data_IF_238451897652
#
_entry.id   IF_238451897652
#
_cell.length_a   1.000
_cell.length_b   1.000
_cell.length_c   1.000
_cell.angle_alpha   90.00
_cell.angle_beta   90.00
_cell.angle_gamma   90.00
#
_symmetry.space_group_name_H-M   'P 1'
#
loop_
_entity.id
_entity.type
_entity.pdbx_description
1 polymer ?
#
# COMPACT_ATOMS: atom_id res chain seq x y z
N UNK A 1 -2.45 -78.89 66.57
CA UNK A 1 -3.50 -77.59 67.60
C UNK A 1 -3.70 -76.66 66.80
N UNK A 2 -4.94 -76.11 65.89
CA UNK A 2 -5.54 -75.21 66.00
C UNK A 2 -5.05 -74.10 65.31
N UNK A 3 -5.93 -73.41 63.96
CA UNK A 3 -6.91 -72.93 63.71
C UNK A 3 -7.34 -72.55 62.64
N UNK A 4 -8.58 -72.96 61.53
CA UNK A 4 -9.04 -72.41 60.75
C UNK A 4 -9.40 -70.67 60.76
N UNK A 5 -9.00 -69.86 59.77
CA UNK A 5 -9.69 -68.73 59.32
C UNK A 5 -10.01 -68.75 58.32
N UNK A 6 -11.63 -68.52 57.90
CA UNK A 6 -12.04 -68.28 56.46
C UNK A 6 -12.16 -67.25 56.22
N UNK A 7 -11.81 -66.26 55.95
CA UNK A 7 -11.92 -64.51 55.23
C UNK A 7 -11.94 -64.84 53.51
N UNK A 8 -13.64 -64.09 53.74
CA UNK A 8 -14.05 -64.18 52.33
C UNK A 8 -13.73 -62.85 51.36
N UNK A 9 -13.62 -63.33 50.19
CA UNK A 9 -13.34 -62.05 48.78
C UNK A 9 -14.65 -61.25 48.21
N UNK A 10 -14.66 -60.16 49.31
CA UNK A 10 -15.33 -59.35 48.41
C UNK A 10 -14.53 -58.71 46.99
N UNK A 11 -15.05 -58.95 45.93
CA UNK A 11 -14.97 -58.28 44.48
C UNK A 11 -15.47 -57.09 44.64
N UNK A 12 -14.97 -56.26 44.44
CA UNK A 12 -15.15 -54.74 44.08
C UNK A 12 -14.74 -54.28 42.52
N UNK A 13 -15.52 -54.72 41.40
CA UNK A 13 -15.24 -54.14 40.27
C UNK A 13 -15.22 -52.97 40.30
N UNK A 14 -14.74 -51.96 40.49
CA UNK A 14 -14.14 -50.71 39.90
C UNK A 14 -14.26 -50.01 39.02
N UNK A 15 -15.46 -50.11 37.98
CA UNK A 15 -15.41 -49.40 36.55
C UNK A 15 -15.08 -48.19 36.66
N UNK A 16 -13.40 -47.78 36.71
CA UNK A 16 -12.50 -46.83 35.86
C UNK A 16 -13.41 -46.43 34.59
N UNK A 17 -13.80 -45.24 34.58
CA UNK A 17 -14.58 -44.08 33.57
C UNK A 17 -13.22 -43.72 33.34
N UNK A 18 -12.19 -43.77 32.15
CA UNK A 18 -11.21 -43.10 31.79
C UNK A 18 -11.90 -41.77 31.05
N UNK A 19 -12.09 -41.28 31.44
CA UNK A 19 -12.24 -39.28 30.81
C UNK A 19 -11.08 -39.24 30.25
N UNK A 20 -11.17 -39.58 28.91
CA UNK A 20 -10.09 -39.21 28.03
C UNK A 20 -10.20 -38.14 27.68
N UNK A 21 -10.04 -36.51 28.70
CA UNK A 21 -10.06 -35.45 28.20
C UNK A 21 -8.94 -35.28 26.87
N UNK A 22 -9.90 -35.20 25.97
CA UNK A 22 -9.21 -34.35 24.33
C UNK A 22 -8.89 -32.76 25.45
N UNK A 23 -7.26 -33.21 25.51
CA UNK A 23 -6.51 -31.54 25.48
C UNK A 23 -6.34 -31.35 24.01
N UNK A 24 -7.29 -30.38 23.64
CA UNK A 24 -7.66 -29.61 22.41
C UNK A 24 -6.15 -29.03 22.37
N UNK A 25 -4.72 -29.78 21.74
CA UNK A 25 -3.52 -28.99 21.39
C UNK A 25 -4.10 -26.94 20.92
N UNK A 26 -3.90 -26.41 22.19
CA UNK A 26 -3.85 -24.97 21.76
C UNK A 26 -2.99 -24.88 20.48
N UNK A 27 -3.50 -24.30 19.85
CA UNK A 27 -3.04 -23.90 18.13
C UNK A 27 -1.58 -23.08 18.70
N UNK A 28 -0.83 -23.02 18.07
CA UNK A 28 0.86 -22.89 18.62
C UNK A 28 -0.16 -20.79 18.08
N UNK A 29 0.18 -20.13 18.91
CA UNK A 29 0.13 -19.03 18.55
C UNK A 29 0.81 -18.23 17.24
N UNK A 30 0.40 -17.88 16.01
CA UNK A 30 0.93 -17.23 15.46
C UNK A 30 1.60 -15.95 15.78
N UNK A 31 2.59 -15.18 15.56
CA UNK A 31 3.13 -13.97 15.27
C UNK A 31 3.52 -13.40 14.15
N UNK A 32 2.45 -12.50 13.62
CA UNK A 32 3.27 -11.89 12.10
C UNK A 32 3.73 -10.85 12.55
N UNK A 33 4.89 -9.87 11.39
CA UNK A 33 4.85 -8.36 11.42
C UNK A 33 4.24 -8.21 9.94
N UNK A 34 3.63 -6.70 10.50
CA UNK A 34 3.05 -5.64 8.88
C UNK A 34 3.91 -4.86 9.11
N UNK A 35 4.94 -4.54 7.92
CA UNK A 35 5.60 -3.39 8.00
C UNK A 35 4.31 -2.07 7.30
N UNK A 36 4.69 -0.90 7.72
CA UNK A 36 4.06 0.70 7.20
C UNK A 36 5.11 1.68 6.99
N UNK A 37 5.51 2.24 6.33
CA UNK A 37 6.06 3.42 5.99
C UNK A 37 5.13 4.68 6.79
N UNK A 38 4.16 4.55 6.89
CA UNK A 38 3.39 5.97 7.39
C UNK A 38 3.66 6.36 8.80
N UNK A 39 3.19 7.48 9.03
CA UNK A 39 2.87 7.85 10.36
C UNK A 39 1.81 7.24 11.21
N UNK A 40 1.59 6.95 12.20
CA UNK A 40 0.64 6.07 12.93
C UNK A 40 -0.81 6.14 12.67
N UNK A 41 -0.62 7.87 13.09
CA UNK A 41 -2.75 8.37 12.82
C UNK A 41 -2.68 8.54 11.10
N UNK A 42 -1.73 7.89 10.19
CA UNK A 42 -1.96 8.15 8.45
C UNK A 42 -3.16 7.01 8.32
N UNK A 43 -4.03 7.15 7.47
CA UNK A 43 -5.05 6.41 7.01
C UNK A 43 -4.63 4.68 6.87
N UNK A 44 -3.77 4.86 5.89
CA UNK A 44 -3.20 3.37 5.31
C UNK A 44 -2.73 2.86 7.18
N UNK A 45 -2.02 3.14 7.72
CA UNK A 45 -1.68 2.57 8.96
C UNK A 45 -2.66 2.14 9.79
N UNK A 46 -3.50 3.10 10.02
CA UNK A 46 -4.88 3.01 10.71
C UNK A 46 -5.67 1.64 9.89
N UNK A 47 -5.42 1.55 9.01
CA UNK A 47 -6.01 0.37 8.00
C UNK A 47 -5.11 -0.81 8.46
N UNK A 48 -4.08 -0.88 8.46
CA UNK A 48 -3.25 -1.89 8.63
C UNK A 48 -3.47 -2.11 10.16
N UNK A 49 -3.56 -1.40 11.13
CA UNK A 49 -3.95 -1.87 12.91
C UNK A 49 -5.44 -2.33 12.76
N UNK A 50 -6.37 -1.80 11.80
CA UNK A 50 -7.76 -2.54 11.73
C UNK A 50 -7.72 -4.26 11.29
N UNK A 51 -6.87 -4.20 10.30
CA UNK A 51 -6.47 -5.74 9.40
C UNK A 51 -6.07 -6.35 10.59
N UNK A 52 -4.94 -6.24 11.42
CA UNK A 52 -4.45 -7.03 12.83
C UNK A 52 -5.70 -7.13 13.40
N UNK A 53 -6.47 -6.08 13.67
CA UNK A 53 -7.22 -6.41 14.62
C UNK A 53 -8.44 -7.44 14.76
N UNK A 54 -8.76 -7.31 13.15
CA UNK A 54 -9.72 -8.57 12.52
C UNK A 54 -9.29 -9.23 12.29
N UNK A 55 -7.94 -9.47 12.02
CA UNK A 55 -7.41 -10.97 11.87
C UNK A 55 -7.42 -11.96 13.18
N UNK A 56 -6.84 -11.18 14.14
CA UNK A 56 -7.25 -11.47 15.84
C UNK A 56 -8.33 -12.19 16.18
N UNK A 57 -9.18 -11.44 16.00
CA UNK A 57 -10.81 -11.19 16.52
C UNK A 57 -11.27 -12.91 15.31
N UNK A 58 -11.24 -12.31 14.54
CA UNK A 58 -11.54 -13.84 13.58
C UNK A 58 -10.86 -14.71 13.89
N UNK A 59 -9.78 -14.89 14.19
CA UNK A 59 -9.46 -16.31 14.59
C UNK A 59 -8.94 -16.56 16.24
N UNK A 60 -9.73 -16.20 17.32
CA UNK A 60 -10.09 -16.11 18.34
C UNK A 60 -8.32 -16.29 18.49
N UNK A 61 -7.97 -14.93 18.28
CA UNK A 61 -6.44 -15.06 19.29
C UNK A 61 -5.47 -16.12 18.54
N UNK A 62 -5.61 -17.03 17.66
CA UNK A 62 -4.65 -17.89 16.65
C UNK A 62 -3.42 -17.41 16.58
N UNK A 63 -4.21 -15.99 15.23
CA UNK A 63 -3.17 -15.33 14.50
C UNK A 63 -2.91 -13.77 15.20
N UNK A 64 -2.03 -13.38 15.37
CA UNK A 64 -1.89 -11.90 15.91
C UNK A 64 -0.39 -11.88 15.12
N UNK A 65 -0.97 -10.08 14.45
CA UNK A 65 -0.24 -9.33 13.62
C UNK A 65 0.39 -8.03 14.64
N UNK A 66 1.67 -7.98 14.63
CA UNK A 66 2.53 -7.10 15.19
C UNK A 66 2.72 -5.40 14.02
N UNK A 67 1.55 -4.60 13.95
CA UNK A 67 1.96 -3.34 12.73
C UNK A 67 3.34 -2.32 13.64
N UNK A 68 4.41 -2.43 12.31
CA UNK A 68 5.39 -1.73 12.30
C UNK A 68 5.50 -0.45 11.80
N UNK A 69 4.89 0.88 11.85
CA UNK A 69 4.87 2.19 11.15
C UNK A 69 5.90 2.82 10.87
N UNK A 70 6.13 4.14 10.44
CA UNK A 70 6.70 5.13 10.12
C UNK A 70 8.44 4.16 9.61
N UNK A 71 8.61 3.17 8.65
CA UNK A 71 9.28 2.56 8.56
C UNK A 71 10.25 2.33 9.45
N UNK A 72 10.00 1.93 9.90
CA UNK A 72 10.73 0.88 11.03
C UNK A 72 11.55 -0.72 10.71
N UNK A 73 10.63 -1.10 9.56
CA UNK A 73 10.88 -2.01 9.08
C UNK A 73 11.94 -1.84 7.64
N UNK A 74 11.77 -1.04 7.08
CA UNK A 74 12.61 -0.07 5.58
C UNK A 74 11.95 0.20 5.33
N UNK A 75 12.27 1.42 4.12
CA UNK A 75 11.46 1.81 3.34
C UNK A 75 10.64 0.65 1.99
N UNK A 76 9.76 1.29 1.21
CA UNK A 76 8.79 0.03 0.52
C UNK A 76 9.97 -0.35 -0.57
N UNK A 77 10.79 -0.42 -0.70
CA UNK A 77 11.70 -1.75 -1.60
C UNK A 77 12.41 -2.48 -1.02
N UNK A 78 13.29 -1.92 0.06
CA UNK A 78 13.44 -3.35 1.00
C UNK A 78 12.59 -4.10 1.50
N UNK A 79 11.35 -3.31 2.05
CA UNK A 79 9.71 -4.39 2.71
C UNK A 79 9.58 -5.04 1.55
N UNK A 80 8.98 -4.93 0.29
CA UNK A 80 8.65 -5.85 -0.86
C UNK A 80 9.51 -6.94 -0.45
N UNK A 81 11.12 -6.78 -0.91
CA UNK A 81 12.50 -7.52 -1.06
C UNK A 81 12.32 -8.86 0.70
N UNK A 82 12.40 -8.17 1.70
CA UNK A 82 11.94 -8.74 2.47
C UNK A 82 10.56 -9.77 2.69
N UNK A 83 9.16 -9.09 2.13
CA UNK A 83 8.29 -10.03 2.09
C UNK A 83 8.89 -11.03 0.84
N UNK A 84 9.11 -11.23 0.32
CA UNK A 84 10.02 -12.30 -1.24
C UNK A 84 10.08 -13.09 -0.08
N UNK A 85 11.10 -13.08 0.51
CA UNK A 85 12.32 -13.66 1.66
C UNK A 85 11.72 -14.03 2.59
N UNK A 86 9.92 -13.56 2.87
CA UNK A 86 9.40 -14.31 4.55
C UNK A 86 10.06 -13.79 5.42
N UNK A 87 11.02 -12.82 5.58
CA UNK A 87 11.24 -12.01 6.52
C UNK A 87 10.38 -10.57 7.15
N UNK A 88 9.69 -10.81 6.51
CA UNK A 88 8.20 -9.57 6.64
C UNK A 88 7.19 -10.38 6.07
N UNK A 89 6.20 -10.20 7.40
CA UNK A 89 5.03 -11.27 6.71
C UNK A 89 3.73 -10.34 5.96
N UNK A 90 3.76 -9.33 6.34
CA UNK A 90 2.50 -8.34 5.79
C UNK A 90 2.92 -6.77 5.36
N UNK A 91 2.73 -6.14 4.33
CA UNK A 91 3.08 -4.84 4.23
C UNK A 91 1.81 -3.93 2.90
N UNK A 92 1.93 -3.06 3.37
CA UNK A 92 1.34 -1.74 2.24
C UNK A 92 2.32 -1.49 1.65
N UNK A 93 2.23 -1.33 0.36
CA UNK A 93 3.42 -0.46 -0.33
C UNK A 93 2.49 0.48 -1.59
N UNK A 94 3.05 1.26 -2.08
CA UNK A 94 2.94 1.74 -3.26
C UNK A 94 3.06 0.67 -4.61
N UNK A 95 2.27 0.93 -5.75
CA UNK A 95 2.77 0.23 -6.36
C UNK A 95 3.42 0.51 -7.73
N UNK A 96 4.01 1.72 -7.32
CA UNK A 96 5.08 2.68 -8.22
C UNK A 96 6.38 1.48 -7.93
N UNK A 97 7.14 1.93 -6.47
CA UNK A 97 8.21 0.60 -6.88
C UNK A 97 8.17 -0.86 -6.53
N UNK A 98 6.69 -0.97 -6.52
CA UNK A 98 6.32 -2.60 -6.49
C UNK A 98 6.14 -3.03 -8.11
N UNK A 99 5.97 -2.32 -9.25
CA UNK A 99 6.31 -1.91 -10.39
C UNK A 99 7.54 -2.46 -11.13
N UNK A 100 8.34 -2.47 -10.08
CA UNK A 100 9.50 -2.84 -10.52
C UNK A 100 10.22 -4.34 -10.35
N UNK A 101 9.13 -4.89 -9.43
CA UNK A 101 9.26 -6.29 -9.33
C UNK A 101 7.99 -7.29 -10.34
N UNK A 102 6.80 -6.62 -10.40
CA UNK A 102 5.70 -6.68 -11.32
C UNK A 102 5.56 -5.69 -12.57
N UNK A 103 6.37 -5.98 -13.39
CA UNK A 103 5.76 -4.98 -14.40
C UNK A 103 4.58 -4.02 -15.14
N UNK A 104 3.51 -5.45 -14.76
CA UNK A 104 2.10 -5.32 -14.95
C UNK A 104 1.87 -3.84 -14.61
N UNK A 105 2.42 -3.73 -13.50
CA UNK A 105 1.43 -3.10 -12.06
C UNK A 105 1.41 -1.47 -13.01
N UNK A 106 2.12 -1.25 -14.01
CA UNK A 106 2.54 0.11 -14.64
C UNK A 106 1.34 0.78 -15.25
N UNK A 107 0.65 -0.39 -15.74
CA UNK A 107 -0.74 -0.30 -16.28
C UNK A 107 -1.32 0.55 -15.99
N UNK A 108 -1.84 0.16 -14.51
CA UNK A 108 -2.85 1.24 -13.05
C UNK A 108 -2.28 2.06 -12.82
N UNK A 109 -0.93 2.86 -12.90
CA UNK A 109 -0.44 3.75 -12.86
C UNK A 109 0.23 5.03 -14.04
N UNK A 110 -0.29 4.82 -15.34
CA UNK A 110 -0.06 5.35 -16.41
C UNK A 110 -0.53 7.01 -16.57
N UNK A 111 0.26 7.90 -16.74
CA UNK A 111 0.12 9.17 -16.44
C UNK A 111 -1.70 9.82 -17.14
N UNK A 112 -3.10 10.23 -16.38
CA UNK A 112 -4.22 10.86 -16.65
C UNK A 112 -4.56 9.17 -17.16
N UNK A 113 -4.21 7.99 -16.89
CA UNK A 113 -5.11 7.15 -17.25
C UNK A 113 -6.65 7.50 -16.34
N UNK A 114 -7.06 7.47 -15.55
CA UNK A 114 -8.42 8.12 -14.77
C UNK A 114 -9.32 9.37 -14.93
N UNK A 115 -10.03 9.24 -15.11
CA UNK A 115 -10.98 10.42 -15.18
C UNK A 115 -11.27 11.18 -13.68
N UNK A 116 -11.12 10.63 -12.87
CA UNK A 116 -11.72 10.76 -11.64
C UNK A 116 -11.29 9.18 -10.37
N UNK A 117 -11.15 9.17 -9.18
CA UNK A 117 -10.94 8.47 -8.20
C UNK A 117 -12.16 7.56 -8.81
N UNK A 118 -13.52 7.86 -8.82
CA UNK A 118 -14.82 6.68 -8.75
C UNK A 118 -14.65 5.66 -9.99
N UNK A 119 -13.82 6.43 -11.17
CA UNK A 119 -13.64 5.47 -12.36
C UNK A 119 -12.08 4.09 -11.98
N UNK A 120 -11.15 5.08 -10.81
CA UNK A 120 -9.95 4.39 -10.60
C UNK A 120 -10.94 3.23 -10.02
N UNK A 121 -11.29 3.30 -8.90
CA UNK A 121 -12.02 2.04 -7.85
C UNK A 121 -12.97 1.20 -8.96
N UNK A 122 -13.88 1.80 -9.87
CA UNK A 122 -14.52 0.53 -10.77
C UNK A 122 -13.39 -0.28 -11.46
N UNK A 123 -12.39 0.26 -11.85
CA UNK A 123 -11.51 -0.61 -12.03
C UNK A 123 -11.02 -1.65 -11.32
N UNK A 124 -10.48 -1.13 -10.07
CA UNK A 124 -10.20 -1.89 -8.66
C UNK A 124 -10.57 -2.61 -8.42
N UNK A 125 -12.11 -2.51 -7.89
CA UNK A 125 -12.96 -3.18 -7.36
C UNK A 125 -13.64 -4.80 -8.35
N UNK A 126 -13.42 -4.34 -9.81
CA UNK A 126 -13.94 -5.08 -10.45
C UNK A 126 -12.60 -6.09 -11.11
N UNK A 127 -13.05 -6.93 -12.05
CA UNK A 127 -11.91 -7.92 -12.65
C UNK A 127 -10.96 -8.14 -13.24
N UNK A 128 -10.57 -6.51 -13.51
CA UNK A 128 -9.16 -6.04 -13.70
C UNK A 128 -8.39 -5.70 -12.55
N UNK A 129 -9.01 -5.16 -11.24
CA UNK A 129 -7.94 -4.95 -10.22
C UNK A 129 -7.57 -6.38 -9.63
N UNK A 130 -8.22 -7.39 -9.56
CA UNK A 130 -8.80 -8.78 -9.10
C UNK A 130 -6.98 -9.48 -9.98
N UNK A 131 -7.24 -9.40 -11.23
CA UNK A 131 -6.69 -9.89 -12.01
C UNK A 131 -4.87 -8.95 -11.67
N UNK A 132 -5.01 -8.15 -10.96
CA UNK A 132 -3.11 -7.45 -10.86
C UNK A 132 -3.42 -7.90 -9.80
N UNK A 133 -4.07 -7.97 -8.30
CA UNK A 133 -3.87 -8.73 -7.15
C UNK A 133 -3.29 -9.93 -7.42
N UNK A 134 -3.84 -11.16 -8.16
CA UNK A 134 -3.69 -12.53 -8.75
C UNK A 134 -2.27 -12.14 -9.19
N UNK A 135 -1.60 -11.21 -9.89
CA UNK A 135 -0.43 -11.38 -10.65
C UNK A 135 0.96 -11.51 -9.81
N UNK A 136 0.55 -11.34 -8.56
CA UNK A 136 1.65 -11.23 -7.81
C UNK A 136 2.76 -12.44 -7.33
N UNK A 137 1.56 -13.83 -7.51
CA UNK A 137 1.84 -14.89 -6.80
C UNK A 137 3.23 -15.13 -7.76
N UNK A 138 3.66 -14.94 -8.94
CA UNK A 138 5.29 -15.70 -9.44
C UNK A 138 6.22 -14.65 -9.06
N UNK A 139 6.10 -13.90 -7.98
CA UNK A 139 7.05 -13.00 -7.37
C UNK A 139 7.12 -13.22 -5.97
N UNK A 140 6.88 -14.33 -5.42
CA UNK A 140 6.34 -14.68 -4.60
C UNK A 140 5.87 -13.58 -3.29
N UNK A 141 4.97 -13.07 -3.87
CA UNK A 141 3.64 -12.03 -2.76
C UNK A 141 2.57 -12.46 -3.26
N UNK A 142 1.69 -12.23 -2.54
CA UNK A 142 -0.37 -12.28 -2.93
C UNK A 142 -0.55 -11.22 -2.36
N UNK A 143 -1.28 -10.56 -3.42
CA UNK A 143 -1.73 -9.60 -3.16
C UNK A 143 -3.38 -9.64 -2.32
N UNK A 144 -3.86 -8.58 -1.46
CA UNK A 144 -4.89 -8.75 -0.56
C UNK A 144 -6.36 -8.13 -0.86
N UNK A 145 -5.98 -6.95 -0.92
CA UNK A 145 -6.39 -5.73 -1.41
C UNK A 145 -6.15 -4.25 -1.76
N UNK A 146 -6.91 -3.40 -2.31
CA UNK A 146 -6.47 -2.05 -3.10
C UNK A 146 -6.27 -0.99 -2.05
N UNK A 147 -5.66 0.12 -1.92
CA UNK A 147 -5.65 1.05 -0.89
C UNK A 147 -5.96 2.65 -1.88
N UNK A 148 -6.44 3.79 -1.02
CA UNK A 148 -6.49 5.05 -1.62
C UNK A 148 -5.02 5.40 -1.24
N UNK A 149 -4.85 6.34 -2.90
CA UNK A 149 -3.63 7.31 -2.42
C UNK A 149 -3.63 8.36 -3.29
N UNK A 150 -5.31 8.84 -3.57
CA UNK A 150 -5.75 10.28 -4.26
C UNK A 150 -5.10 10.53 -5.40
N UNK A 151 -4.77 11.82 -6.17
CA UNK A 151 -4.26 12.03 -7.03
C UNK A 151 -2.98 12.90 -6.53
N UNK A 152 -2.11 12.34 -7.72
CA UNK A 152 -0.56 12.59 -7.52
C UNK A 152 -0.52 14.41 -8.24
N UNK A 153 0.21 14.83 -7.61
CA UNK A 153 0.37 16.54 -7.94
C UNK A 153 2.14 16.86 -8.14
N UNK A 154 2.35 17.33 -8.61
CA UNK A 154 3.78 18.41 -8.65
C UNK A 154 4.09 19.52 -7.54
N UNK A 155 5.06 19.87 -6.90
CA UNK A 155 4.96 20.57 -6.21
C UNK A 155 6.58 20.91 -5.81
N UNK A 156 7.33 22.18 -5.83
CA UNK A 156 8.51 22.82 -5.57
C UNK A 156 9.07 23.92 -4.64
N UNK A 157 10.02 24.04 -4.60
CA UNK A 157 10.86 25.10 -3.12
C UNK A 157 11.12 26.71 -4.53
N UNK A 158 10.96 26.17 -5.36
CA UNK A 158 11.70 27.49 -6.39
C UNK A 158 10.77 28.57 -6.73
N UNK A 159 9.76 28.09 -7.38
CA UNK A 159 8.59 28.84 -8.60
C UNK A 159 7.38 28.19 -8.72
N UNK A 160 6.55 28.56 -8.80
CA UNK A 160 4.88 28.45 -8.55
C UNK A 160 4.84 27.83 -10.33
N UNK A 161 4.65 26.28 -10.56
CA UNK A 161 4.69 25.89 -12.06
C UNK A 161 2.86 26.14 -12.29
N UNK A 162 2.79 26.56 -13.42
CA UNK A 162 1.89 26.49 -14.06
C UNK A 162 1.22 26.46 -15.61
N UNK A 163 2.43 25.78 -16.06
CA UNK A 163 3.00 25.69 -17.60
C UNK A 163 4.03 24.74 -17.96
N UNK A 164 4.10 23.44 -18.88
CA UNK A 164 4.76 22.61 -18.82
C UNK A 164 6.44 23.29 -19.27
N UNK A 165 7.01 24.67 -19.79
CA UNK A 165 8.14 25.27 -19.67
C UNK A 165 8.39 25.67 -18.18
N UNK A 166 7.21 25.05 -17.15
CA UNK A 166 7.94 25.51 -15.92
C UNK A 166 8.94 24.45 -14.90
N UNK A 167 8.44 23.46 -15.70
CA UNK A 167 9.39 21.83 -15.78
C UNK A 167 10.87 22.31 -15.51
N UNK A 168 10.76 22.86 -17.02
CA UNK A 168 12.38 22.69 -17.57
C UNK A 168 13.53 23.18 -16.17
N UNK A 169 14.23 22.15 -16.23
CA UNK A 169 15.52 22.22 -15.07
C UNK A 169 15.27 22.09 -13.48
N UNK A 170 13.93 21.46 -13.41
CA UNK A 170 13.65 21.41 -11.63
C UNK A 170 14.22 19.83 -11.62
N UNK A 171 14.80 19.69 -10.64
CA UNK A 171 14.88 18.35 -10.17
C UNK A 171 14.21 17.85 -8.93
N UNK A 172 13.07 17.10 -9.84
CA UNK A 172 12.49 16.29 -9.27
C UNK A 172 12.60 15.22 -8.93
N UNK A 173 11.98 14.80 -7.30
CA UNK A 173 12.13 13.40 -6.61
C UNK A 173 10.88 12.54 -7.06
N UNK A 174 11.17 11.08 -7.23
CA UNK A 174 9.59 10.68 -7.82
C UNK A 174 9.98 9.27 -6.79
N UNK A 175 8.83 8.10 -6.69
CA UNK A 175 9.35 7.28 -6.62
C UNK A 175 10.26 5.79 -7.07
N UNK A 176 10.92 5.21 -6.69
CA UNK A 176 11.57 4.57 -7.38
C UNK A 176 11.16 3.80 -8.12
N UNK A 177 10.57 4.05 -9.30
CA UNK A 177 9.87 3.92 -10.57
C UNK A 177 10.40 4.14 -11.63
N UNK A 178 11.04 2.96 -12.84
CA UNK A 178 11.19 3.65 -13.76
C UNK A 178 9.95 4.30 -14.85
N UNK A 179 8.95 4.25 -14.74
CA UNK A 179 7.57 5.05 -15.29
C UNK A 179 7.39 6.27 -14.52
N UNK A 180 7.53 6.45 -13.22
CA UNK A 180 7.41 7.82 -13.03
C UNK A 180 8.79 8.87 -13.01
N UNK A 181 10.32 8.34 -13.07
CA UNK A 181 11.33 8.63 -13.90
C UNK A 181 11.42 9.30 -15.36
N UNK A 182 10.39 8.33 -15.86
CA UNK A 182 10.14 8.92 -17.69
C UNK A 182 9.48 10.06 -17.23
N UNK A 183 7.97 10.09 -16.79
CA UNK A 183 7.49 11.04 -16.41
C UNK A 183 8.20 12.08 -16.21
N UNK A 184 8.81 12.05 -15.48
CA UNK A 184 9.49 13.40 -15.61
C UNK A 184 10.35 13.79 -16.42
N UNK A 185 10.42 12.77 -16.69
CA UNK A 185 12.00 13.25 -18.24
C UNK A 185 11.19 13.70 -19.14
N UNK A 186 9.91 13.28 -19.50
CA UNK A 186 9.46 13.57 -20.67
C UNK A 186 8.61 14.84 -19.77
N UNK A 187 8.32 15.48 -19.04
CA UNK A 187 8.27 16.86 -18.57
C UNK A 187 9.08 17.97 -18.87
N UNK A 188 10.54 17.39 -19.31
CA UNK A 188 11.87 18.21 -19.16
C UNK A 188 12.60 18.30 -17.97
N UNK A 189 11.91 17.90 -17.04
CA UNK A 189 12.93 17.67 -15.66
C UNK A 189 13.47 16.74 -15.52
N UNK A 190 14.64 16.91 -14.50
CA UNK A 190 15.53 15.72 -13.96
C UNK A 190 14.89 14.87 -13.13
N UNK A 191 14.49 13.44 -13.19
CA UNK A 191 13.75 12.96 -12.09
C UNK A 191 15.24 12.52 -11.04
N UNK A 192 14.92 12.09 -10.07
CA UNK A 192 15.28 11.73 -9.02
C UNK A 192 14.79 10.27 -7.77
N UNK A 193 15.08 9.78 -7.99
CA UNK A 193 14.55 8.59 -7.14
C UNK A 193 14.87 8.26 -6.03
N UNK A 194 14.16 8.45 -5.10
CA UNK A 194 14.47 8.22 -3.87
C UNK A 194 13.35 7.96 -3.02
N UNK A 195 13.74 7.56 -1.51
CA UNK A 195 12.92 6.97 -0.57
C UNK A 195 12.08 7.89 0.15
N UNK A 196 11.04 7.81 -0.07
CA UNK A 196 9.80 8.83 0.80
C UNK A 196 10.11 9.46 2.20
N UNK A 197 10.82 8.95 2.82
CA UNK A 197 11.87 9.25 4.24
C UNK A 197 12.95 10.36 4.30
N UNK A 198 13.33 10.41 2.63
CA UNK A 198 14.37 11.14 2.64
C UNK A 198 13.81 12.60 2.22
N UNK A 199 12.41 12.75 1.85
CA UNK A 199 12.08 14.11 0.20
C UNK A 199 12.12 14.85 1.34
N UNK A 200 12.06 15.08 2.38
CA UNK A 200 12.25 16.35 3.56
C UNK A 200 13.15 17.10 3.57
N UNK A 201 14.43 16.13 3.56
CA UNK A 201 15.98 16.97 3.59
C UNK A 201 16.37 16.87 2.08
N UNK A 202 15.96 16.58 1.73
CA UNK A 202 16.47 16.38 0.35
C UNK A 202 15.82 18.03 -0.10
N UNK A 203 14.68 17.96 -0.10
CA UNK A 203 14.06 19.49 -0.29
C UNK A 203 15.16 20.62 0.41
N UNK A 204 15.27 20.39 1.63
CA UNK A 204 15.50 21.07 2.77
C UNK A 204 16.74 21.89 2.19
N UNK A 205 17.59 20.75 2.15
CA UNK A 205 19.25 20.92 1.58
C UNK A 205 19.41 21.58 0.05
N UNK A 206 18.40 21.51 -0.72
CA UNK A 206 18.43 21.68 -2.45
C UNK A 206 19.08 20.37 -3.01
N UNK A 207 19.11 19.54 -2.26
CA UNK A 207 19.89 17.93 -3.63
C UNK A 207 18.57 17.51 -3.76
N UNK A 208 17.44 18.07 -3.83
CA UNK A 208 16.17 18.41 -5.47
C UNK A 208 15.25 19.17 -5.31
N UNK A 209 14.84 20.35 -5.74
CA UNK A 209 13.85 21.35 -5.61
C UNK A 209 12.52 21.09 -5.87
N UNK A 210 12.07 19.84 -6.21
CA UNK A 210 10.19 19.54 -5.77
C UNK A 210 10.56 18.05 -5.68
N UNK A 211 8.97 17.86 -5.88
CA UNK A 211 8.52 16.23 -5.62
C UNK A 211 7.19 16.63 -6.32
N UNK A 212 6.23 15.02 -6.05
CA UNK A 212 5.31 14.64 -6.60
C UNK A 212 4.28 14.32 -5.88
N UNK A 213 3.52 14.23 -4.72
CA UNK A 213 2.57 13.18 -4.19
C UNK A 213 1.14 13.66 -4.55
N UNK A 214 0.51 13.14 -3.10
CA UNK A 214 -0.91 13.51 -2.62
C UNK A 214 -1.26 14.69 -2.05
N UNK A 215 -2.09 15.33 -1.72
CA UNK A 215 -2.32 16.24 0.11
C UNK A 215 -1.96 15.56 1.32
N UNK A 216 -2.55 14.10 1.43
CA UNK A 216 -2.05 13.97 2.74
C UNK A 216 -0.14 13.33 3.00
N UNK A 217 0.31 12.94 1.88
CA UNK A 217 1.54 12.84 1.74
C UNK A 217 2.43 14.00 2.03
N UNK A 218 1.96 15.14 1.51
CA UNK A 218 2.45 16.12 1.45
C UNK A 218 2.26 17.07 2.57
N UNK A 219 1.28 17.05 3.72
CA UNK A 219 0.87 17.58 4.88
C UNK A 219 1.76 16.64 5.94
N UNK A 220 1.65 15.28 5.49
CA UNK A 220 2.23 14.54 6.81
C UNK A 220 3.39 14.41 7.17
N UNK A 221 4.52 14.79 6.86
CA UNK A 221 5.45 14.75 6.71
C UNK A 221 6.30 16.19 6.30
N UNK A 222 5.12 16.83 6.37
CA UNK A 222 5.82 18.82 6.51
C UNK A 222 6.70 18.88 5.19
N UNK A 223 6.52 18.25 4.16
CA UNK A 223 7.33 18.92 2.87
C UNK A 223 6.26 20.41 2.23
N UNK A 224 4.93 20.87 2.52
CA UNK A 224 4.73 22.13 2.71
C UNK A 224 5.69 23.32 3.16
N UNK A 225 6.70 22.62 4.18
CA UNK A 225 7.50 23.71 4.90
C UNK A 225 8.94 24.42 3.99
N UNK A 226 9.00 23.20 3.31
CA UNK A 226 10.27 23.35 2.29
C UNK A 226 10.07 23.51 1.12
N UNK A 227 8.45 23.21 -0.22
CA UNK A 227 8.56 23.31 -1.27
C UNK A 227 7.35 23.94 -0.96
N UNK A 228 6.88 25.13 -0.93
CA UNK A 228 5.73 25.89 -1.08
C UNK A 228 4.45 26.23 -2.41
N UNK A 229 5.16 25.74 -3.43
CA UNK A 229 4.40 25.77 -4.48
C UNK A 229 3.84 24.52 -4.78
N UNK A 230 2.92 24.52 -4.97
CA UNK A 230 1.73 22.98 -5.22
C UNK A 230 0.55 23.52 -6.61
N UNK A 231 1.40 22.57 -7.30
CA UNK A 231 0.19 22.80 -8.57
C UNK A 231 -0.74 21.56 -8.51
N UNK A 232 -1.99 21.88 -9.29
CA UNK A 232 -3.21 20.82 -9.47
C UNK A 232 -3.12 20.34 -10.44
N UNK A 233 -1.96 19.39 -10.93
CA UNK A 233 -2.11 18.94 -12.43
C UNK A 233 -3.02 17.40 -12.55
N UNK A 234 -2.88 17.07 -11.39
CA UNK A 234 -3.32 15.74 -10.91
C UNK A 234 -2.59 14.42 -12.20
N UNK A 235 -1.58 14.48 -12.44
CA UNK A 235 -1.20 13.91 -13.75
C UNK A 235 -1.39 12.45 -13.41
N UNK A 236 -1.30 11.65 -11.93
CA UNK A 236 -1.52 10.24 -11.80
C UNK A 236 -1.85 10.00 -10.91
N UNK A 237 -2.57 8.53 -10.52
CA UNK A 237 -2.97 8.24 -9.40
C UNK A 237 -2.71 6.88 -9.27
N UNK A 238 -1.72 6.34 -8.14
CA UNK A 238 -0.71 5.54 -8.09
C UNK A 238 -1.85 5.00 -6.83
N UNK A 239 -2.09 3.93 -7.43
CA UNK A 239 -3.20 3.01 -5.68
C UNK A 239 -2.08 2.30 -5.26
N UNK A 240 -2.45 1.85 -3.71
CA UNK A 240 -1.29 1.00 -2.98
C UNK A 240 -2.06 -0.47 -2.92
N UNK A 241 -0.91 -1.64 -2.57
CA UNK A 241 -1.63 -2.71 -2.49
C UNK A 241 -1.45 -3.02 -1.24
N UNK A 242 -2.67 -3.38 -0.39
CA UNK A 242 -1.39 -4.79 1.02
C UNK A 242 -1.27 -5.89 0.29
N UNK A 243 -0.29 -6.61 1.01
CA UNK A 243 -0.05 -7.76 0.44
C UNK A 243 0.78 -8.75 1.55
N UNK A 244 0.26 -9.92 1.31
CA UNK A 244 1.46 -10.85 1.94
C UNK A 244 2.23 -11.59 1.28
N UNK A 245 3.66 -11.94 2.45
CA UNK A 245 4.78 -13.13 1.98
C UNK A 245 3.98 -14.73 1.39
N UNK A 246 4.19 -14.86 0.23
CA UNK A 246 3.39 -16.23 -0.26
C UNK A 246 4.53 -16.90 0.81
N UNK A 247 5.12 -17.07 1.68
CA UNK A 247 6.00 -18.10 2.54
C UNK A 247 5.08 -18.25 3.76
N UNK A 248 4.69 -17.10 3.90
CA UNK A 248 3.81 -16.95 4.99
C UNK A 248 1.97 -17.60 4.66
N UNK A 249 1.80 -16.94 3.94
CA UNK A 249 0.43 -17.32 2.78
C UNK A 249 0.28 -18.94 3.03
N UNK A 250 1.25 -19.53 2.35
CA UNK A 250 1.33 -21.04 2.10
C UNK A 250 1.42 -22.12 4.03
N UNK A 251 1.69 -21.17 4.60
CA UNK A 251 1.50 -21.63 6.25
C UNK A 251 -0.06 -21.69 6.58
N UNK A 252 -0.79 -20.90 6.22
CA UNK A 252 -2.62 -20.55 6.09
C UNK A 252 -3.16 -21.93 6.18
N UNK A 253 -4.40 -22.06 6.93
CA UNK A 253 -5.33 -23.28 6.27
C UNK A 253 -5.98 -22.36 5.47
N UNK A 254 -6.72 -23.14 4.80
CA UNK A 254 -7.77 -22.17 3.82
C UNK A 254 -8.86 -21.77 4.19
N UNK A 255 -9.31 -21.72 6.21
CA UNK A 255 -10.09 -20.83 6.49
C UNK A 255 -9.34 -19.83 7.02
N UNK A 256 -8.47 -19.99 7.56
CA UNK A 256 -7.96 -18.65 7.57
C UNK A 256 -7.19 -17.44 6.19
N UNK A 257 -6.70 -18.38 5.00
CA UNK A 257 -6.82 -17.68 4.19
C UNK A 257 -8.43 -16.78 3.61
N UNK A 258 -9.27 -17.80 3.96
CA UNK A 258 -10.74 -16.89 4.00
C UNK A 258 -10.65 -15.41 4.46
N UNK A 259 -9.79 -16.05 6.04
CA UNK A 259 -10.62 -14.83 6.84
C UNK A 259 -9.82 -13.69 6.61
N UNK A 260 -8.73 -14.17 6.23
CA UNK A 260 -7.46 -12.60 6.51
C UNK A 260 -7.85 -11.77 4.89
N UNK A 261 -8.71 -12.74 3.88
CA UNK A 261 -8.87 -11.71 2.35
C UNK A 261 -10.37 -11.11 2.99
N UNK A 262 -11.09 -11.91 3.60
CA UNK A 262 -12.02 -10.70 4.22
C UNK A 262 -11.61 -9.61 5.10
N UNK A 263 -10.76 -9.71 6.06
CA UNK A 263 -10.20 -8.84 6.56
C UNK A 263 -9.58 -7.72 6.21
N UNK A 264 -8.92 -7.90 4.84
CA UNK A 264 -8.05 -7.20 4.19
C UNK A 264 -9.34 -6.39 3.19
N UNK A 265 -10.21 -7.20 2.85
CA UNK A 265 -11.05 -5.88 2.16
C UNK A 265 -11.82 -5.33 2.94
N UNK A 266 -12.70 -5.44 4.70
CA UNK A 266 -13.00 -4.66 5.63
C UNK A 266 -11.71 -3.37 5.90
N UNK A 267 -10.75 -3.59 5.70
CA UNK A 267 -9.95 -2.84 6.02
C UNK A 267 -9.47 -2.02 5.04
N UNK A 268 -9.37 -2.25 3.89
CA UNK A 268 -9.35 -1.48 2.90
C UNK A 268 -10.53 -0.37 2.78
N UNK A 269 -11.71 -0.70 3.15
CA UNK A 269 -12.81 0.01 2.86
C UNK A 269 -12.65 0.83 4.14
N UNK A 270 -12.52 0.60 5.44
CA UNK A 270 -12.13 1.98 6.14
C UNK A 270 -10.78 2.69 5.80
N UNK A 271 -10.09 2.51 5.42
CA UNK A 271 -8.86 3.10 4.99
C UNK A 271 -9.42 4.03 3.90
N UNK A 272 -10.29 3.66 2.67
CA UNK A 272 -10.89 4.75 1.90
C UNK A 272 -11.86 5.97 2.24
N UNK A 273 -12.24 5.52 3.28
CA UNK A 273 -13.15 6.49 4.53
C UNK A 273 -11.75 7.45 4.78
N UNK A 274 -11.33 6.62 5.31
CA UNK A 274 -10.23 7.58 6.39
C UNK A 274 -9.31 8.70 5.26
N UNK A 275 -8.58 7.94 4.34
CA UNK A 275 -8.48 8.85 3.08
C UNK A 275 -8.84 9.64 2.65
N UNK A 276 -10.26 10.04 2.23
CA UNK A 276 -11.16 10.44 1.75
C UNK A 276 -11.23 11.87 3.06
N UNK A 277 -11.47 11.53 4.03
CA UNK A 277 -11.54 12.76 5.15
C UNK A 277 -9.91 13.67 5.58
N UNK A 278 -8.64 12.42 5.41
CA UNK A 278 -7.38 13.45 5.43
C UNK A 278 -7.51 13.89 4.68
N UNK A 279 -7.57 13.50 3.36
CA UNK A 279 -7.40 14.47 1.89
C UNK A 279 -7.84 16.16 2.25
N UNK A 280 -9.01 15.92 2.49
CA UNK A 280 -9.58 17.04 2.77
C UNK A 280 -8.99 18.15 3.93
N UNK A 281 -8.67 17.74 5.05
CA UNK A 281 -8.37 18.39 6.02
C UNK A 281 -6.64 18.49 5.44
N UNK A 282 -6.11 18.03 5.11
CA UNK A 282 -4.60 18.25 4.67
C UNK A 282 -4.21 19.66 3.80
N UNK A 283 -5.66 19.31 2.51
CA UNK A 283 -5.67 20.13 1.61
C UNK A 283 -5.67 21.92 2.26
N UNK A 284 -7.06 21.45 3.57
CA UNK A 284 -7.28 23.01 4.15
C UNK A 284 -6.23 23.24 4.88
N UNK A 285 -5.44 22.48 5.53
CA UNK A 285 -4.19 22.84 6.39
C UNK A 285 -3.22 23.50 5.58
N UNK A 286 -2.15 22.93 4.41
CA UNK A 286 -1.71 23.34 3.58
C UNK A 286 -2.02 24.75 3.23
N UNK A 287 -3.55 24.85 2.96
CA UNK A 287 -3.72 26.75 2.26
C UNK A 287 -3.59 27.36 3.68
N UNK A 288 -4.09 27.18 4.55
CA UNK A 288 -4.13 27.83 5.90
C UNK A 288 -2.26 28.07 6.32
N UNK A 289 -1.34 27.49 5.84
CA UNK A 289 -0.13 27.21 6.14
C UNK A 289 0.74 28.56 5.09
N UNK A 290 -0.23 28.98 4.36
CA UNK A 290 -0.04 30.35 2.84
C UNK A 290 1.50 29.57 1.96
N UNK A 291 1.00 28.12 1.50
CA UNK A 291 1.49 27.68 0.49
C UNK A 291 0.81 28.06 -1.05
N UNK A 292 1.59 28.41 -1.90
CA UNK A 292 0.75 28.84 -3.37
C UNK A 292 0.61 27.67 -4.17
N UNK A 293 -0.92 27.89 -4.14
CA UNK A 293 -1.40 26.03 -4.62
C UNK A 293 -2.22 27.26 -6.15
N UNK A 294 -1.28 26.63 -7.12
CA UNK A 294 -1.81 26.94 -8.63
C UNK A 294 -2.65 26.24 -9.30
N UNK A 295 -3.13 26.37 -10.29
CA UNK A 295 -4.09 25.25 -11.45
C UNK A 295 -2.59 25.50 -12.89
N UNK A 296 -2.91 24.38 -13.72
CA UNK A 296 -2.10 24.59 -14.90
C UNK A 296 -3.29 25.83 -15.74
N UNK A 297 -2.14 26.86 -16.50
CA UNK A 297 -2.46 27.80 -18.07
C UNK A 297 -3.26 26.98 -18.44
N UNK A 298 -4.81 27.31 -19.47
CA UNK A 298 -5.62 26.84 -20.11
C UNK A 298 -4.58 26.01 -21.57
N UNK A 299 -4.88 25.06 -21.74
CA UNK A 299 -4.16 24.21 -22.81
C UNK A 299 -3.07 23.68 -22.31
N UNK A 300 -2.54 23.90 -21.21
CA UNK A 300 -0.80 23.51 -20.88
C UNK A 300 -1.65 21.69 -20.28
N UNK A 301 -2.46 21.33 -19.38
CA UNK A 301 -2.76 20.51 -19.38
C UNK A 301 -2.96 19.40 -20.55
N UNK A 302 -3.61 19.74 -21.42
CA UNK A 302 -2.89 18.54 -22.86
C UNK A 302 -1.57 18.66 -23.37
N UNK A 303 -1.12 19.68 -23.05
CA UNK A 303 0.41 19.61 -23.56
C UNK A 303 1.38 18.78 -22.23
N UNK A 304 0.77 18.69 -21.48
CA UNK A 304 1.38 17.74 -20.49
C UNK A 304 1.39 16.15 -20.49
N UNK A 305 0.21 16.24 -20.88
CA UNK A 305 -0.94 14.94 -21.56
C UNK A 305 0.31 14.09 -22.47
N UNK A 306 0.42 15.22 -23.94
CA UNK A 306 1.00 15.16 -24.65
C UNK A 306 2.39 14.64 -24.56
N UNK A 307 2.87 15.53 -23.82
CA UNK A 307 4.42 15.20 -23.13
C UNK A 307 4.96 13.69 -22.81
N UNK A 308 3.99 13.40 -21.69
CA UNK A 308 3.83 11.99 -20.96
C UNK A 308 3.01 10.89 -22.06
N UNK A 309 2.32 11.38 -23.36
CA UNK A 309 2.10 10.32 -23.96
C UNK A 309 2.79 8.85 -24.44
N UNK A 310 4.24 9.00 -24.71
CA UNK A 310 5.47 8.03 -25.18
C UNK A 310 5.17 6.58 -23.64
N UNK A 311 4.71 7.33 -22.76
CA UNK A 311 4.62 6.13 -21.28
C UNK A 311 3.85 5.08 -21.85
N UNK A 312 3.02 5.19 -22.43
CA UNK A 312 1.91 4.46 -22.88
C UNK A 312 2.18 3.42 -23.87
N UNK A 313 3.53 3.76 -24.25
CA UNK A 313 3.48 2.73 -25.39
C UNK A 313 4.83 2.18 -24.85
N UNK A 314 5.53 3.08 -24.11
CA UNK A 314 6.99 2.60 -22.83
C UNK A 314 6.65 1.15 -22.29
N UNK A 315 5.84 1.60 -21.43
CA UNK A 315 5.25 0.66 -20.52
C UNK A 315 3.51 0.17 -20.74
N UNK A 316 3.01 0.46 -21.70
CA UNK A 316 1.24 -0.35 -21.93
C UNK A 316 1.56 -1.54 -22.71
N UNK A 317 2.57 -1.32 -23.42
CA UNK A 317 3.02 -2.58 -24.55
C UNK A 317 2.41 -4.08 -24.37
N UNK A 318 1.61 -4.18 -24.80
CA UNK A 318 0.68 -5.72 -24.63
C UNK A 318 -0.44 -5.46 -23.64
N UNK A 319 -0.89 -4.54 -23.45
CA UNK A 319 -1.93 -4.22 -22.40
C UNK A 319 -2.76 -3.05 -22.86
N UNK A 320 -2.61 -2.95 -24.60
CA UNK A 320 -3.54 -1.94 -25.00
C UNK A 320 -5.15 -1.97 -25.05
N UNK A 321 -5.53 -3.58 -24.74
CA UNK A 321 -6.79 -3.83 -24.26
C UNK A 321 -7.39 -3.45 -23.29
N UNK A 322 -6.82 -3.80 -22.09
CA UNK A 322 -6.52 -3.63 -21.35
C UNK A 322 -6.84 -2.14 -20.44
N UNK A 323 -5.56 -1.54 -21.18
CA UNK A 323 -5.64 -0.01 -21.33
C UNK A 323 -7.10 0.72 -21.43
N UNK A 324 -7.76 0.26 -22.51
CA UNK A 324 -8.93 0.43 -22.94
C UNK A 324 -10.05 -0.20 -22.64
N UNK A 325 -9.82 -0.50 -22.36
CA UNK A 325 -10.95 -1.73 -21.21
C UNK A 325 -11.04 -0.33 -19.97
N UNK A 326 -9.71 -0.18 -19.55
CA UNK A 326 -9.93 0.72 -18.32
C UNK A 326 -10.84 2.38 -18.25
N UNK A 327 -10.24 2.86 -19.67
CA UNK A 327 -10.04 4.49 -20.26
C UNK A 327 -12.06 4.08 -20.77
N UNK A 328 -12.72 2.98 -20.83
CA UNK A 328 -14.09 3.10 -21.05
C UNK A 328 -14.91 2.76 -19.96
N UNK A 329 -14.53 2.77 -18.79
CA UNK A 329 -15.33 2.71 -17.73
C UNK A 329 -15.64 3.61 -16.82
#
# INVERSE_FOLDING_TARGET
MKKTLVAATCALLATGLALTGCKEKKAEKMVLRYAENQAQDYPTTKAAYKFAELVEQKTNGRIHIDVYHGGQLGDEKAVIEQLQFGAIDFTRVSISPLSEFEKSLNILQLPYLYKDAAQMWRVLDGSIGEKFLNSMDKNNLVGLSWFDAGARNFYDSKRPITKLSDMKGLKIRVQESQLMMGMVAALGASATPMAYGEVYSGLQTGVIDGAENNWPSYDSVSHYEVAKYYVLDEHTRVPEMQLVSKLTWDKFSDSDKAIIKECAKESAKLERELWAAKEKVSEEKVRAAGCTITELEPGEKEKFQAAMAPMYAQFGAGYEDVIKNIQAQ
#
